data_IF_292955590057
#
_entry.id   IF_292955590057
#
_cell.length_a   1.000
_cell.length_b   1.000
_cell.length_c   1.000
_cell.angle_alpha   90.00
_cell.angle_beta   90.00
_cell.angle_gamma   90.00
#
_symmetry.space_group_name_H-M   'P 1'
#
loop_
_entity.id
_entity.type
_entity.pdbx_description
1 polymer ?
#
# COMPACT_ATOMS: atom_id res chain seq x y z
N UNK A 1 -37.65 20.44 -1.55
CA UNK A 1 -37.09 20.90 -2.31
C UNK A 1 -35.60 20.56 -1.35
N UNK A 2 -35.03 19.74 -1.27
CA UNK A 2 -33.59 19.57 -0.51
C UNK A 2 -32.88 20.34 -1.47
N UNK A 3 -32.27 21.60 -0.83
CA UNK A 3 -31.03 22.77 -1.27
C UNK A 3 -29.85 21.39 -1.65
N UNK A 4 -29.32 21.24 -2.41
CA UNK A 4 -27.94 20.97 -2.99
C UNK A 4 -27.22 22.20 -2.59
N UNK A 5 -26.50 21.85 -1.33
CA UNK A 5 -25.51 22.63 -0.72
C UNK A 5 -23.77 22.16 -1.32
N UNK A 6 -23.49 22.94 -2.72
CA UNK A 6 -22.49 22.94 -2.97
C UNK A 6 -21.39 22.34 -1.67
N UNK A 7 -20.18 21.50 -1.71
CA UNK A 7 -19.53 21.63 -0.64
C UNK A 7 -18.68 22.55 -0.77
N UNK A 8 -18.61 23.31 0.59
CA UNK A 8 -17.86 24.46 0.81
C UNK A 8 -16.25 24.49 0.67
N UNK A 9 -15.53 25.33 -0.10
CA UNK A 9 -14.32 25.09 -0.16
C UNK A 9 -13.38 25.08 0.80
N UNK A 10 -13.98 24.99 2.16
CA UNK A 10 -13.04 24.81 2.95
C UNK A 10 -12.69 22.96 3.36
N UNK A 11 -14.32 22.65 2.76
CA UNK A 11 -14.29 21.01 3.24
C UNK A 11 -13.58 20.28 2.05
N UNK A 12 -13.33 20.55 0.94
CA UNK A 12 -12.39 20.44 -0.23
C UNK A 12 -10.95 20.20 0.75
N UNK A 13 -10.49 21.68 1.10
CA UNK A 13 -8.85 21.71 1.46
C UNK A 13 -8.89 20.89 2.24
N UNK A 14 -9.83 20.14 3.43
CA UNK A 14 -9.32 19.51 4.12
C UNK A 14 -8.99 18.61 3.78
N UNK A 15 -9.66 17.82 2.62
CA UNK A 15 -9.57 16.69 1.87
C UNK A 15 -7.69 16.80 1.63
N UNK A 16 -7.10 17.00 1.17
CA UNK A 16 -5.68 17.75 0.83
C UNK A 16 -5.07 18.12 1.71
N UNK A 17 -5.22 18.62 2.98
CA UNK A 17 -4.30 19.38 4.10
C UNK A 17 -4.38 18.26 4.92
N UNK A 18 -5.22 17.54 5.00
CA UNK A 18 -5.26 16.51 6.50
C UNK A 18 -6.19 15.53 6.07
N UNK A 19 -5.42 14.90 5.19
CA UNK A 19 -6.91 13.84 4.57
C UNK A 19 -7.15 12.32 5.55
N UNK A 20 -6.04 12.16 6.51
CA UNK A 20 -6.23 11.60 7.39
C UNK A 20 -7.82 11.52 8.40
N UNK A 21 -7.69 12.88 8.81
CA UNK A 21 -9.07 13.43 9.83
C UNK A 21 -9.60 13.36 8.70
N UNK A 22 -9.85 13.96 7.38
CA UNK A 22 -10.76 13.42 6.57
C UNK A 22 -11.43 12.19 6.54
N UNK A 23 -10.57 11.06 5.82
CA UNK A 23 -11.55 9.71 6.08
C UNK A 23 -11.48 9.25 7.48
N UNK A 24 -11.14 10.05 8.35
CA UNK A 24 -12.07 9.30 9.57
C UNK A 24 -13.73 10.39 9.83
N UNK A 25 -13.44 11.21 9.48
CA UNK A 25 -14.67 11.56 9.47
C UNK A 25 -15.80 10.92 8.18
N UNK A 26 -15.49 11.13 7.73
CA UNK A 26 -16.55 10.74 6.49
C UNK A 26 -16.74 9.21 6.17
N UNK A 27 -15.72 8.18 7.23
CA UNK A 27 -16.41 6.99 7.89
C UNK A 27 -17.67 6.94 8.76
N UNK A 28 -17.83 7.64 9.28
CA UNK A 28 -19.20 8.21 9.99
C UNK A 28 -20.38 8.55 9.46
N UNK A 29 -20.47 9.04 8.39
CA UNK A 29 -21.36 9.18 7.23
C UNK A 29 -21.50 8.03 6.49
N UNK A 30 -23.22 8.30 6.09
CA UNK A 30 -23.68 7.24 5.20
C UNK A 30 -23.10 7.22 3.73
N UNK A 31 -22.75 6.14 3.45
CA UNK A 31 -21.89 5.58 2.24
C UNK A 31 -22.05 6.74 1.03
N UNK A 32 -23.67 6.85 0.65
CA UNK A 32 -23.88 7.44 -0.41
C UNK A 32 -23.59 9.00 -0.24
N UNK A 33 -23.31 9.57 0.30
CA UNK A 33 -23.10 11.17 0.93
C UNK A 33 -21.73 11.19 1.29
N UNK A 34 -21.14 10.39 1.02
CA UNK A 34 -19.29 10.25 1.29
C UNK A 34 -19.15 10.08 -0.36
N UNK A 35 -19.74 9.16 -1.16
CA UNK A 35 -19.46 9.37 -2.56
C UNK A 35 -19.74 10.86 -3.04
N UNK A 36 -21.20 10.91 -2.98
CA UNK A 36 -21.52 12.49 -3.31
C UNK A 36 -20.59 13.70 -3.13
N UNK A 37 -19.90 13.26 -2.13
CA UNK A 37 -18.77 14.41 -1.60
C UNK A 37 -17.58 14.36 -2.29
N UNK A 38 -17.34 13.29 -2.11
CA UNK A 38 -16.23 12.49 -3.20
C UNK A 38 -16.08 12.81 -4.82
N UNK A 39 -17.52 12.76 -4.99
CA UNK A 39 -17.60 12.69 -6.64
C UNK A 39 -17.41 14.35 -7.21
N UNK A 40 -17.64 15.34 -6.19
CA UNK A 40 -17.45 16.53 -6.25
C UNK A 40 -15.44 17.02 -6.34
N UNK A 41 -14.81 16.64 -5.73
CA UNK A 41 -13.53 16.78 -5.01
C UNK A 41 -12.80 16.16 -7.00
N UNK A 42 -11.47 17.02 -6.48
CA UNK A 42 -10.61 16.45 -7.59
C UNK A 42 -10.07 15.20 -7.44
N UNK A 43 -9.93 14.43 -8.98
CA UNK A 43 -9.33 13.42 -8.87
C UNK A 43 -8.33 13.04 -8.01
N UNK A 44 -7.56 14.05 -7.95
CA UNK A 44 -6.44 13.57 -7.16
C UNK A 44 -6.12 13.70 -5.50
N UNK A 45 -7.36 14.27 -4.95
CA UNK A 45 -7.34 14.46 -4.11
C UNK A 45 -8.07 12.86 -2.99
N UNK A 46 -9.39 12.38 -4.08
CA UNK A 46 -9.50 11.60 -3.99
C UNK A 46 -8.62 10.04 -3.21
N UNK A 47 -7.79 9.60 -3.82
CA UNK A 47 -6.54 8.82 -3.48
C UNK A 47 -6.12 9.18 -2.74
N UNK A 48 -5.56 9.77 -2.09
CA UNK A 48 -5.13 10.62 -0.68
C UNK A 48 -5.99 10.37 0.81
N UNK A 49 -7.32 10.33 0.41
CA UNK A 49 -8.34 10.07 1.51
C UNK A 49 -8.55 8.73 1.55
N UNK A 50 -8.79 7.90 0.82
CA UNK A 50 -8.75 6.69 0.31
C UNK A 50 -8.16 5.72 0.85
N UNK A 51 -6.81 6.04 1.09
CA UNK A 51 -6.00 4.90 1.41
C UNK A 51 -5.94 5.43 2.92
N UNK A 52 -6.31 6.17 3.35
CA UNK A 52 -6.30 6.37 5.01
C UNK A 52 -8.02 5.73 5.59
N UNK A 53 -8.62 5.53 4.23
CA UNK A 53 -9.79 4.78 5.18
C UNK A 53 -9.92 3.35 5.60
N UNK A 54 -10.90 3.34 5.89
CA UNK A 54 -11.19 1.48 6.60
C UNK A 54 -11.51 0.84 4.85
N UNK A 55 -11.16 0.22 4.97
CA UNK A 55 -10.80 -1.17 3.50
C UNK A 55 -12.22 -1.30 2.83
N UNK A 56 -13.35 -1.65 3.87
CA UNK A 56 -14.15 -2.13 3.66
C UNK A 56 -15.53 -0.96 3.53
N UNK A 57 -15.37 0.62 3.74
CA UNK A 57 -15.88 1.92 3.25
C UNK A 57 -15.11 2.31 2.13
N UNK A 58 -14.38 2.27 1.63
CA UNK A 58 -13.09 2.29 0.95
C UNK A 58 -13.80 1.88 0.02
N UNK A 59 -13.75 0.37 -0.24
CA UNK A 59 -14.74 -0.79 -1.35
C UNK A 59 -15.91 -0.38 -1.59
N UNK A 60 -16.96 0.30 -0.50
CA UNK A 60 -18.09 0.30 -0.82
C UNK A 60 -18.28 1.76 -1.56
N UNK A 61 -17.55 2.55 -1.03
CA UNK A 61 -17.39 3.73 -1.84
C UNK A 61 -17.17 3.61 -3.87
N UNK A 62 -15.95 2.50 -3.74
CA UNK A 62 -15.98 2.44 -4.84
C UNK A 62 -16.97 1.41 -6.00
N UNK A 63 -17.67 0.76 -5.38
CA UNK A 63 -18.71 -0.07 -6.36
C UNK A 63 -19.64 1.06 -6.47
N UNK A 64 -20.07 2.29 -6.34
CA UNK A 64 -21.03 3.41 -6.55
C UNK A 64 -20.65 4.06 -7.25
N UNK A 65 -19.30 3.89 -7.83
CA UNK A 65 -18.98 4.51 -8.88
C UNK A 65 -18.78 4.15 -10.63
N UNK A 66 -18.38 4.49 -11.48
CA UNK A 66 -18.34 4.02 -12.67
C UNK A 66 -16.86 3.24 -12.88
N UNK A 67 -16.63 2.24 -13.72
CA UNK A 67 -15.39 1.57 -13.89
C UNK A 67 -14.35 2.45 -14.23
N UNK A 68 -14.18 3.34 -14.99
CA UNK A 68 -13.19 4.43 -15.48
C UNK A 68 -12.90 4.61 -14.24
N UNK A 69 -13.69 5.49 -13.72
CA UNK A 69 -13.59 6.33 -12.44
C UNK A 69 -12.83 5.71 -11.44
N UNK A 70 -13.28 4.17 -11.10
CA UNK A 70 -12.51 3.70 -10.12
C UNK A 70 -10.96 2.98 -10.76
N UNK A 71 -10.88 2.86 -12.13
CA UNK A 71 -9.95 2.53 -13.02
C UNK A 71 -8.66 4.04 -12.69
N UNK A 72 -8.92 5.09 -13.04
CA UNK A 72 -8.24 6.27 -12.66
C UNK A 72 -7.45 6.59 -11.23
N UNK A 73 -8.73 6.15 -10.18
CA UNK A 73 -8.31 6.24 -8.49
C UNK A 73 -7.50 5.30 -8.37
N UNK A 74 -7.69 4.32 -8.54
CA UNK A 74 -6.83 2.96 -8.29
C UNK A 74 -5.34 2.71 -9.07
N UNK A 75 -5.28 3.53 -10.16
CA UNK A 75 -4.19 3.91 -11.12
C UNK A 75 -3.16 4.76 -10.08
N UNK A 76 -3.53 5.32 -9.26
CA UNK A 76 -3.42 6.96 -8.78
C UNK A 76 -2.83 6.67 -7.20
N UNK A 77 -3.25 5.62 -6.89
CA UNK A 77 -3.30 4.68 -5.24
C UNK A 77 -1.71 4.04 -5.60
N UNK A 78 -1.06 4.08 -4.54
CA UNK A 78 0.60 2.91 -4.07
C UNK A 78 -0.21 1.21 -4.34
N UNK A 79 0.79 1.11 -5.21
CA UNK A 79 0.02 -0.60 -5.69
C UNK A 79 -0.46 -1.40 -4.38
N UNK A 80 0.19 -1.40 -3.09
CA UNK A 80 -0.70 -2.44 -1.98
C UNK A 80 -1.76 -1.73 -1.82
N UNK A 81 -2.13 -0.68 -1.82
CA UNK A 81 -3.24 -0.26 -1.44
C UNK A 81 -4.06 -0.14 -2.34
N UNK A 82 -3.97 -0.10 -3.78
CA UNK A 82 -4.61 -0.94 -5.06
C UNK A 82 -5.20 -2.11 -4.96
N UNK A 83 -3.80 -2.74 -4.48
CA UNK A 83 -4.25 -4.70 -4.67
C UNK A 83 -5.32 -4.46 -3.57
N UNK A 84 -5.63 -4.22 -2.25
CA UNK A 84 -6.32 -4.46 -0.84
C UNK A 84 -7.47 -3.99 -1.03
N UNK A 85 -7.66 -2.57 -1.86
CA UNK A 85 -9.09 -2.61 -2.55
C UNK A 85 -9.89 -3.43 -3.66
N UNK A 86 -8.51 -3.75 -4.40
CA UNK A 86 -9.37 -4.66 -5.78
C UNK A 86 -9.41 -5.98 -5.12
N UNK A 87 -8.91 -6.98 -3.90
CA UNK A 87 -9.69 -7.66 -3.34
C UNK A 87 -11.13 -7.92 -3.05
N UNK A 88 -11.37 -6.67 -2.52
CA UNK A 88 -12.89 -6.51 -2.07
C UNK A 88 -13.83 -6.27 -2.92
N UNK A 89 -13.24 -5.64 -4.33
CA UNK A 89 -14.29 -5.74 -5.32
C UNK A 89 -15.02 -7.57 -5.79
N UNK A 90 -15.47 -7.79 -6.55
CA UNK A 90 -16.03 -8.91 -7.02
C UNK A 90 -15.26 -8.68 -8.03
N UNK A 91 -15.26 -10.54 -8.61
CA UNK A 91 -14.10 -10.76 -9.52
C UNK A 91 -14.49 -10.10 -10.49
N UNK A 92 -15.51 -10.03 -11.32
CA UNK A 92 -15.95 -9.08 -12.66
C UNK A 92 -15.30 -7.99 -12.55
N UNK A 93 -15.89 -6.89 -11.34
CA UNK A 93 -15.96 -6.24 -11.23
C UNK A 93 -14.07 -5.43 -11.47
N UNK A 94 -13.51 -6.35 -10.37
CA UNK A 94 -11.70 -6.26 -10.65
C UNK A 94 -11.10 -6.54 -11.77
N UNK A 95 -11.94 -7.44 -12.85
CA UNK A 95 -11.08 -7.13 -14.14
C UNK A 95 -11.31 -6.29 -15.33
N UNK A 96 -12.66 -5.40 -14.75
CA UNK A 96 -12.92 -4.45 -15.71
C UNK A 96 -12.07 -3.40 -15.32
N UNK A 97 -11.92 -3.32 -13.74
CA UNK A 97 -10.97 -2.07 -13.10
C UNK A 97 -9.74 -2.53 -13.86
N UNK A 98 -8.93 -3.56 -13.25
CA UNK A 98 -7.51 -3.63 -13.89
C UNK A 98 -7.40 -3.31 -15.06
N UNK A 99 -8.76 -3.85 -16.04
CA UNK A 99 -8.13 -3.43 -17.77
C UNK A 99 -8.66 -2.22 -17.89
N UNK A 100 -9.01 -1.66 -17.15
CA UNK A 100 -9.14 0.20 -17.56
C UNK A 100 -8.35 1.12 -17.02
N UNK A 101 -7.52 0.37 -15.83
CA UNK A 101 -6.59 1.52 -15.08
C UNK A 101 -5.07 1.30 -15.87
N UNK A 102 -4.65 0.17 -16.97
CA UNK A 102 -3.46 0.73 -18.06
C UNK A 102 -2.85 -0.57 -17.51
N UNK A 103 -1.78 -1.38 -18.44
CA UNK A 103 -0.92 -2.00 -17.94
C UNK A 103 0.20 -2.00 -16.79
N UNK A 104 1.05 -0.87 -16.86
CA UNK A 104 1.82 -0.82 -15.66
C UNK A 104 1.16 -1.13 -14.20
N UNK A 105 -0.40 -0.30 -14.07
CA UNK A 105 -1.10 -0.77 -12.73
C UNK A 105 -1.37 -2.39 -12.26
N UNK A 106 -2.36 -2.34 -13.47
CA UNK A 106 -2.59 -4.33 -13.49
C UNK A 106 -1.85 -4.92 -13.43
N UNK A 107 -0.19 -4.85 -13.88
CA UNK A 107 0.70 -5.80 -13.68
C UNK A 107 1.20 -5.54 -12.41
N UNK A 108 1.43 -4.67 -12.08
CA UNK A 108 1.89 -4.28 -10.33
C UNK A 108 0.77 -4.75 -9.11
N UNK A 109 -0.37 -4.33 -9.33
CA UNK A 109 -1.37 -5.45 -8.95
C UNK A 109 -1.42 -6.63 -8.68
N UNK A 110 -1.58 -6.92 -9.90
CA UNK A 110 -1.70 -8.79 -10.36
C UNK A 110 -0.22 -9.23 -9.71
N UNK A 111 0.57 -8.76 -9.84
CA UNK A 111 1.98 -9.52 -9.14
C UNK A 111 1.74 -9.37 -7.29
N UNK A 112 1.00 -8.83 -6.91
CA UNK A 112 0.66 -8.00 -5.66
C UNK A 112 -0.28 -9.30 -4.72
N UNK A 113 -0.95 -9.57 -6.01
CA UNK A 113 -2.39 -10.81 -5.88
C UNK A 113 -1.88 -11.74 -5.89
N UNK A 114 -0.65 -12.37 -5.98
CA UNK A 114 -0.52 -13.26 -5.95
C UNK A 114 0.16 -13.95 -4.85
N UNK A 115 0.08 -13.03 -4.16
CA UNK A 115 0.61 -13.60 -2.88
C UNK A 115 -0.54 -13.82 -1.50
N UNK A 116 -0.64 -14.25 -0.57
CA UNK A 116 -1.53 -14.41 0.83
C UNK A 116 -1.63 -12.77 0.83
N UNK A 117 -2.81 -12.70 1.45
CA UNK A 117 -2.90 -11.44 2.48
C UNK A 117 -1.96 -11.12 3.81
N UNK A 118 -1.33 -9.99 4.16
CA UNK A 118 -0.72 -9.97 5.26
C UNK A 118 0.47 -10.22 5.07
N UNK A 119 0.82 -11.09 3.86
CA UNK A 119 2.48 -11.24 3.41
C UNK A 119 3.40 -10.25 3.21
N UNK A 120 4.78 -10.22 3.18
CA UNK A 120 5.56 -9.27 2.62
C UNK A 120 5.22 -9.35 1.14
N UNK A 121 5.23 -10.61 0.15
CA UNK A 121 4.57 -10.26 -1.27
C UNK A 121 3.57 -9.37 -1.75
N UNK A 122 2.61 -9.32 -0.69
CA UNK A 122 0.99 -8.56 -0.43
C UNK A 122 1.60 -7.24 -0.74
N UNK A 123 2.51 -6.71 0.64
CA UNK A 123 2.57 -5.58 1.45
C UNK A 123 3.91 -4.80 0.75
N UNK A 124 4.41 -5.28 -0.42
CA UNK A 124 5.71 -4.56 -0.62
C UNK A 124 5.39 -3.55 -1.90
N UNK A 125 5.74 -3.00 -2.13
CA UNK A 125 6.09 -2.05 -3.54
C UNK A 125 6.83 -2.79 -3.94
N UNK A 126 5.67 -3.45 -5.52
CA UNK A 126 6.41 -4.26 -6.23
C UNK A 126 7.81 -3.96 -7.25
N UNK A 127 7.86 -2.58 -7.45
CA UNK A 127 8.61 -1.89 -8.42
C UNK A 127 10.62 -1.05 -7.91
N UNK A 128 11.03 -2.20 -7.02
CA UNK A 128 12.41 -1.65 -6.40
C UNK A 128 13.49 -0.89 -7.48
N UNK A 129 13.51 0.27 -7.33
CA UNK A 129 14.96 0.53 -8.02
C UNK A 129 15.88 -0.51 -7.98
N UNK A 130 15.79 -1.26 -9.08
CA UNK A 130 17.36 -2.48 -9.02
C UNK A 130 17.85 -1.98 -10.69
N UNK A 131 19.02 -2.58 -10.53
CA UNK A 131 20.19 -2.75 -11.85
C UNK A 131 20.77 -3.71 -12.14
N UNK A 132 21.43 -4.53 -12.97
CA UNK A 132 22.13 -5.39 -13.03
C UNK A 132 23.60 -5.16 -12.61
N UNK A 133 24.24 -5.88 -11.87
CA UNK A 133 25.36 -6.35 -11.12
C UNK A 133 26.80 -5.65 -12.49
N UNK A 134 26.69 -5.36 -13.49
CA UNK A 134 27.27 -5.85 -14.60
C UNK A 134 27.34 -4.04 -15.24
N UNK A 135 26.40 -3.38 -14.91
CA UNK A 135 25.98 -1.73 -14.37
C UNK A 135 27.00 -0.91 -13.97
N UNK A 136 27.36 0.14 -14.53
CA UNK A 136 28.37 1.02 -14.03
C UNK A 136 27.59 1.95 -12.92
N UNK A 137 28.55 3.47 -12.25
CA UNK A 137 27.73 3.60 -11.57
C UNK A 137 27.19 4.69 -11.97
N UNK A 138 28.16 5.17 -13.67
CA UNK A 138 27.30 6.47 -14.54
C UNK A 138 25.91 5.92 -14.60
N UNK A 139 25.31 4.84 -15.27
CA UNK A 139 24.48 4.28 -15.14
C UNK A 139 23.47 4.10 -14.13
N UNK A 140 23.90 3.79 -13.30
CA UNK A 140 23.00 3.82 -12.04
C UNK A 140 22.67 5.18 -11.25
N UNK A 141 23.59 6.61 -11.29
CA UNK A 141 23.04 7.59 -10.95
C UNK A 141 21.87 7.83 -12.33
N UNK A 142 22.32 8.06 -13.66
CA UNK A 142 21.18 8.42 -14.45
C UNK A 142 19.50 7.55 -14.07
N UNK A 143 20.15 6.49 -13.76
CA UNK A 143 18.69 5.73 -13.68
C UNK A 143 17.97 6.41 -12.62
N UNK A 144 18.76 6.43 -11.18
CA UNK A 144 18.17 7.35 -9.73
C UNK A 144 17.43 8.66 -10.41
N UNK A 145 17.97 9.37 -10.79
CA UNK A 145 17.56 10.91 -11.56
C UNK A 145 16.38 11.00 -11.99
N UNK A 146 15.70 9.52 -12.82
CA UNK A 146 14.64 9.69 -13.30
C UNK A 146 13.78 8.93 -12.59
N UNK A 147 14.19 8.21 -11.39
CA UNK A 147 12.72 7.49 -10.71
C UNK A 147 12.31 8.73 -9.91
N UNK A 148 11.06 8.95 -10.15
CA UNK A 148 10.20 10.31 -9.47
C UNK A 148 9.95 9.93 -7.86
N UNK A 149 10.36 8.96 -7.12
CA UNK A 149 9.91 8.73 -5.70
C UNK A 149 10.96 9.84 -4.93
N UNK A 150 10.13 10.32 -4.03
CA UNK A 150 11.37 10.99 -3.01
C UNK A 150 11.51 9.76 -1.90
N UNK A 151 11.15 8.34 -1.99
CA UNK A 151 11.73 7.35 -0.51
C UNK A 151 12.33 6.62 -1.08
N UNK A 152 13.53 6.85 -2.26
CA UNK A 152 15.03 6.31 -2.59
C UNK A 152 15.61 5.94 -1.81
N UNK A 153 16.06 4.93 -0.88
CA UNK A 153 16.99 4.51 -0.02
C UNK A 153 18.19 4.38 -0.47
N UNK A 154 17.84 3.23 -1.24
CA UNK A 154 18.76 1.95 -1.84
C UNK A 154 18.70 1.78 -3.48
N UNK A 155 19.77 1.62 -4.43
CA UNK A 155 19.47 0.93 -5.49
C UNK A 155 20.04 -0.47 -5.33
N UNK A 156 18.92 -1.77 -5.29
CA UNK A 156 19.09 -2.95 -5.69
C UNK A 156 19.84 -3.03 -6.79
N UNK A 157 20.77 -4.15 -6.63
CA UNK A 157 21.95 -4.93 -7.22
C UNK A 157 21.50 -6.18 -7.92
N UNK A 158 20.93 -6.69 -8.71
CA UNK A 158 20.86 -8.18 -9.42
C UNK A 158 22.13 -8.87 -9.90
N UNK A 159 21.84 -9.97 -10.19
CA UNK A 159 22.56 -10.72 -11.14
C UNK A 159 21.59 -10.83 -12.30
N UNK A 160 21.57 -11.41 -13.77
CA UNK A 160 20.97 -11.24 -14.40
C UNK A 160 19.92 -12.07 -14.97
N UNK A 161 19.96 -13.07 -13.70
CA UNK A 161 18.97 -14.02 -13.75
C UNK A 161 17.88 -13.68 -12.61
N UNK A 162 17.96 -12.14 -11.99
CA UNK A 162 17.04 -11.41 -11.05
C UNK A 162 17.16 -11.54 -9.63
N UNK A 163 18.15 -12.64 -9.34
CA UNK A 163 18.21 -12.36 -8.05
C UNK A 163 19.51 -11.48 -7.37
N UNK A 164 18.85 -11.09 -6.35
CA UNK A 164 19.46 -10.03 -5.12
C UNK A 164 20.88 -10.14 -4.91
N UNK A 165 21.94 -9.72 -5.63
CA UNK A 165 23.09 -9.29 -5.39
C UNK A 165 24.00 -8.66 -4.44
N UNK A 166 23.29 -7.45 -4.27
CA UNK A 166 24.03 -6.86 -3.62
C UNK A 166 22.47 -5.58 -2.88
N UNK A 167 23.43 -4.23 -2.55
CA UNK A 167 22.44 -3.32 -2.42
C UNK A 167 23.75 -1.82 -2.38
N UNK A 168 23.10 -0.54 -3.05
CA UNK A 168 24.18 0.53 -2.81
C UNK A 168 23.00 1.28 -2.57
N UNK A 169 23.64 1.74 -1.49
CA UNK A 169 23.26 3.29 -0.55
C UNK A 169 23.26 4.55 -1.79
N UNK A 170 22.70 5.72 -1.62
CA UNK A 170 22.60 6.73 -2.75
C UNK A 170 23.89 6.75 -2.56
N UNK A 171 24.13 7.72 -1.16
CA UNK A 171 25.67 8.37 -1.06
C UNK A 171 26.84 6.87 -1.48
N UNK A 172 26.65 5.71 -1.59
CA UNK A 172 28.08 4.69 -2.09
C UNK A 172 27.57 5.19 -3.52
N UNK A 173 27.13 5.18 -4.28
CA UNK A 173 27.06 5.60 -5.78
C UNK A 173 27.65 7.00 -5.72
N UNK A 174 27.65 7.82 -5.12
CA UNK A 174 28.11 9.47 -5.44
C UNK A 174 29.59 9.42 -5.14
N UNK A 175 30.40 8.57 -3.90
CA UNK A 175 31.51 8.21 -4.11
C UNK A 175 32.64 7.78 -4.86
N UNK A 176 31.47 6.81 -5.83
CA UNK A 176 32.51 5.78 -6.29
C UNK A 176 32.51 6.59 -7.52
N UNK A 177 33.65 6.08 -8.34
CA UNK A 177 33.90 6.45 -9.28
C UNK A 177 32.51 5.99 -10.63
N UNK A 178 32.74 7.17 -12.17
CA UNK A 178 31.60 6.86 -12.52
C UNK A 178 31.26 5.28 -13.25
N UNK A 179 33.28 5.13 -13.62
CA UNK A 179 33.01 3.75 -14.62
C UNK A 179 33.18 2.53 -13.72
N UNK A 180 32.87 2.90 -12.62
CA UNK A 180 32.83 1.53 -11.58
C UNK A 180 31.97 0.34 -11.71
N UNK A 181 31.90 -0.53 -11.63
CA UNK A 181 31.06 -1.52 -12.06
C UNK A 181 30.12 -1.89 -10.75
N UNK A 182 29.15 -1.88 -10.73
CA UNK A 182 28.03 -2.20 -9.65
C UNK A 182 28.55 -3.44 -8.32
N UNK A 183 28.99 -4.17 -9.07
CA UNK A 183 29.41 -5.23 -8.28
C UNK A 183 30.21 -5.12 -7.19
N UNK A 184 31.12 -3.98 -7.67
CA UNK A 184 32.81 -3.65 -6.71
C UNK A 184 31.95 -2.72 -5.82
N UNK A 185 31.03 -1.88 -5.83
CA UNK A 185 30.33 -1.04 -5.30
C UNK A 185 29.30 -1.31 -4.19
N UNK A 186 28.58 -2.58 -4.53
CA UNK A 186 27.45 -2.75 -3.43
C UNK A 186 27.97 -3.44 -2.50
N UNK A 187 27.11 -3.27 -1.35
CA UNK A 187 27.21 -4.05 0.14
C UNK A 187 26.68 -5.11 -0.20
N UNK A 188 27.42 -6.25 0.65
CA UNK A 188 26.87 -7.95 1.10
C UNK A 188 27.07 -8.12 2.49
N UNK A 189 26.84 -8.91 3.41
CA UNK A 189 25.41 -9.25 2.93
C UNK A 189 24.45 -8.61 3.30
N UNK A 190 23.29 -8.92 2.65
CA UNK A 190 21.68 -8.04 2.11
C UNK A 190 20.60 -8.48 3.26
N UNK A 191 20.09 -8.31 4.30
CA UNK A 191 19.09 -8.17 5.27
C UNK A 191 17.94 -8.09 3.63
N UNK A 192 17.03 -9.10 3.87
CA UNK A 192 16.39 -9.96 3.25
C UNK A 192 14.87 -10.06 3.77
N UNK A 193 14.00 -9.90 3.27
CA UNK A 193 12.55 -10.44 3.82
C UNK A 193 11.90 -11.30 2.88
N UNK A 194 11.59 -12.68 3.57
CA UNK A 194 10.94 -13.70 2.43
C UNK A 194 9.62 -13.10 1.77
N UNK A 195 9.06 -13.45 1.11
CA UNK A 195 7.81 -13.13 0.24
C UNK A 195 6.63 -13.48 1.26
N UNK A 196 6.66 -14.88 1.55
CA UNK A 196 5.57 -15.35 2.78
C UNK A 196 5.51 -14.99 4.24
N UNK A 197 6.84 -14.06 4.63
CA UNK A 197 6.67 -13.84 5.84
C UNK A 197 5.69 -13.18 6.05
N UNK A 198 4.76 -13.44 7.43
CA UNK A 198 3.73 -13.19 8.04
C UNK A 198 4.12 -11.22 8.43
N UNK A 199 2.98 -10.79 8.71
CA UNK A 199 3.00 -9.10 9.10
C UNK A 199 4.27 -9.11 10.49
N UNK A 200 3.87 -9.96 11.81
CA UNK A 200 4.72 -10.42 12.79
C UNK A 200 6.19 -10.47 12.12
N UNK A 201 6.58 -11.03 11.82
CA UNK A 201 8.06 -11.04 11.42
C UNK A 201 8.61 -10.06 10.05
N UNK A 202 7.76 -9.30 9.29
CA UNK A 202 7.80 -8.46 9.30
C UNK A 202 8.36 -7.00 10.22
N UNK A 203 7.39 -6.99 10.52
CA UNK A 203 7.85 -6.05 11.95
C UNK A 203 8.36 -5.92 12.99
N UNK A 204 8.86 -7.30 13.32
CA UNK A 204 9.95 -7.90 13.85
C UNK A 204 11.61 -8.03 13.36
N UNK A 205 11.52 -8.04 12.37
CA UNK A 205 12.81 -8.03 11.41
C UNK A 205 14.27 -7.42 11.95
N UNK A 206 14.96 -7.68 12.22
CA UNK A 206 16.40 -6.81 12.79
C UNK A 206 17.04 -6.17 11.96
N UNK A 207 16.51 -6.40 10.68
CA UNK A 207 17.20 -5.47 9.57
C UNK A 207 16.78 -4.04 9.93
N UNK A 208 15.58 -3.72 10.47
CA UNK A 208 15.15 -2.37 10.65
C UNK A 208 15.94 -1.73 11.80
N UNK A 209 16.83 -2.26 12.33
CA UNK A 209 17.49 -0.88 13.42
C UNK A 209 18.88 -0.60 12.42
N UNK A 210 18.81 -1.30 10.74
CA UNK A 210 19.76 -0.75 10.18
C UNK A 210 19.60 -0.08 8.73
N UNK A 211 18.71 -0.86 8.67
CA UNK A 211 18.36 -0.16 7.07
C UNK A 211 16.57 0.51 7.11
N UNK A 212 16.23 1.91 6.33
CA UNK A 212 15.00 2.20 5.99
C UNK A 212 14.06 1.65 4.92
N UNK A 213 14.93 0.64 4.35
CA UNK A 213 14.00 -0.38 3.53
C UNK A 213 14.49 -1.64 3.25
N UNK A 214 13.56 -2.78 3.08
CA UNK A 214 14.52 -3.98 2.91
C UNK A 214 13.61 -4.85 1.95
N UNK A 215 14.76 -5.21 1.07
CA UNK A 215 14.30 -6.12 -0.01
C UNK A 215 12.91 -7.33 0.30
N UNK A 216 12.48 -7.82 -0.72
CA UNK A 216 11.70 -8.59 -0.50
C UNK A 216 11.85 -9.44 -1.71
N UNK A 217 11.91 -10.74 -0.99
CA UNK A 217 12.70 -12.22 -2.29
C UNK A 217 11.84 -13.10 -2.14
N UNK A 218 11.97 -13.70 -3.23
CA UNK A 218 11.05 -14.94 -3.70
C UNK A 218 12.19 -16.21 -3.41
N UNK A 219 11.54 -17.80 -4.18
CA UNK A 219 12.95 -18.60 -4.22
C UNK A 219 14.13 -17.74 -4.87
N UNK A 220 15.14 -18.57 -4.41
CA UNK A 220 16.58 -18.52 -5.09
C UNK A 220 17.17 -17.14 -4.64
N UNK A 221 16.43 -16.61 -3.72
CA UNK A 221 16.49 -14.93 -3.85
C UNK A 221 16.13 -13.86 -4.50
N UNK A 222 15.10 -14.29 -5.66
CA UNK A 222 14.97 -13.71 -6.61
C UNK A 222 14.31 -12.23 -6.33
N UNK A 223 14.43 -10.91 -6.49
CA UNK A 223 13.90 -9.74 -5.75
C UNK A 223 12.75 -9.69 -6.23
N UNK A 224 11.78 -9.30 -5.48
CA UNK A 224 10.30 -9.40 -6.15
C UNK A 224 9.47 -8.08 -5.46
N UNK A 225 10.63 -7.10 -5.00
CA UNK A 225 10.32 -5.89 -4.64
C UNK A 225 10.83 -5.30 -3.13
N UNK A 226 10.38 -4.47 -2.43
CA UNK A 226 10.69 -3.60 -1.12
C UNK A 226 9.69 -3.67 0.01
N UNK A 227 10.19 -3.14 0.97
CA UNK A 227 9.10 -2.71 2.17
C UNK A 227 9.94 -1.43 2.65
N UNK A 228 9.58 -0.18 2.69
CA UNK A 228 10.30 1.23 3.16
C UNK A 228 9.26 1.02 4.77
N UNK A 229 10.41 1.79 5.77
CA UNK A 229 10.02 2.31 6.77
C UNK A 229 8.77 3.26 7.44
N UNK A 230 8.40 4.02 6.28
CA UNK A 230 6.66 3.66 5.79
C UNK A 230 5.93 3.02 5.74
N UNK A 231 6.37 1.90 4.68
CA UNK A 231 5.20 0.93 4.60
C UNK A 231 4.78 0.15 6.11
N UNK A 232 6.41 -0.13 5.96
CA UNK A 232 6.22 -0.67 7.78
C UNK A 232 5.74 -0.35 8.67
N UNK A 233 5.71 1.59 9.04
CA UNK A 233 4.36 2.18 9.67
C UNK A 233 2.91 2.24 9.61
N UNK A 234 2.76 2.41 8.08
CA UNK A 234 1.27 1.61 7.67
C UNK A 234 0.77 0.34 8.19
N UNK A 235 1.25 -0.50 8.00
CA UNK A 235 1.15 -2.00 8.42
C UNK A 235 1.42 -1.86 9.87
N UNK A 236 1.75 -1.77 10.69
CA UNK A 236 1.96 -1.55 12.21
C UNK A 236 0.78 -0.62 12.69
N UNK A 237 0.26 0.36 11.97
CA UNK A 237 -1.13 1.25 12.43
C UNK A 237 -2.52 -0.02 11.77
N UNK A 238 -2.10 -0.23 10.78
CA UNK A 238 -3.37 -1.07 10.37
C UNK A 238 -3.72 -2.48 11.51
N UNK A 239 -2.58 -3.01 11.89
CA UNK A 239 -2.74 -4.47 13.10
C UNK A 239 -3.18 -3.44 13.99
N UNK A 240 -2.77 -2.25 14.86
CA UNK A 240 -3.22 -1.38 15.60
C UNK A 240 -4.68 -1.15 15.97
N UNK A 241 -5.35 -0.91 14.80
CA UNK A 241 -6.79 -0.73 14.20
C UNK A 241 -7.32 -1.79 14.02
N UNK A 242 -6.66 -2.65 13.83
CA UNK A 242 -7.49 -4.59 13.81
C UNK A 242 -7.73 -4.84 15.34
N UNK A 243 -6.32 -4.75 16.39
CA UNK A 243 -6.35 -5.45 17.42
C UNK A 243 -7.84 -4.71 18.45
N UNK A 244 -7.93 -3.15 17.94
CA UNK A 244 -8.77 -2.32 18.97
C UNK A 244 -10.10 -2.59 18.50
N UNK A 245 -10.02 -2.84 17.22
CA UNK A 245 -11.58 -3.30 17.01
C UNK A 245 -12.09 -4.42 17.43
N UNK A 246 -11.00 -5.60 17.58
CA UNK A 246 -11.46 -7.06 18.25
C UNK A 246 -12.39 -6.99 19.82
N UNK A 247 -11.78 -6.22 20.50
CA UNK A 247 -12.81 -5.74 22.24
C UNK A 247 -13.66 -5.46 21.62
N UNK A 248 -13.96 -4.55 21.06
CA UNK A 248 -15.56 -3.67 21.35
C UNK A 248 -16.59 -5.10 20.32
N UNK A 249 -15.93 -5.70 19.59
CA UNK A 249 -16.87 -6.79 19.08
C UNK A 249 -17.31 -7.97 19.95
N UNK A 250 -16.42 -8.15 20.59
CA UNK A 250 -16.90 -9.43 21.92
C UNK A 250 -17.37 -8.23 23.12
N UNK A 251 -17.32 -7.27 22.98
CA UNK A 251 -18.16 -6.45 24.22
C UNK A 251 -19.25 -6.20 23.65
N UNK A 252 -20.00 -5.97 22.75
CA UNK A 252 -20.93 -6.03 22.28
C UNK A 252 -21.58 -7.32 21.57
N UNK A 253 -20.96 -8.43 21.23
CA UNK A 253 -21.31 -9.65 21.45
C UNK A 253 -21.54 -9.95 22.47
N UNK A 254 -21.47 -9.92 23.89
CA UNK A 254 -21.52 -10.62 25.09
C UNK A 254 -22.70 -9.58 26.05
N UNK A 255 -22.32 -8.08 25.36
CA UNK A 255 -23.97 -7.50 25.58
C UNK A 255 -24.92 -7.65 25.13
N UNK A 256 -24.70 -8.04 23.71
CA UNK A 256 -26.15 -8.79 22.62
C UNK A 256 -26.81 -9.88 23.64
N UNK A 257 -25.72 -10.84 24.08
CA UNK A 257 -25.76 -12.33 24.50
C UNK A 257 -26.72 -11.64 25.83
N UNK A 258 -26.01 -11.58 26.59
CA UNK A 258 -26.59 -10.94 28.23
C UNK A 258 -28.22 -10.31 28.10
N UNK A 259 -28.38 -9.08 27.23
CA UNK A 259 -29.65 -8.64 27.21
C UNK A 259 -30.42 -10.48 26.38
N UNK A 260 -30.45 -11.14 25.44
CA UNK A 260 -31.08 -11.89 24.54
C UNK A 260 -31.60 -12.72 26.07
N UNK A 261 -30.55 -13.35 26.79
CA UNK A 261 -30.91 -14.20 28.28
C UNK A 261 -31.77 -13.40 28.98
N UNK A 262 -31.87 -12.54 29.23
CA UNK A 262 -32.38 -11.64 30.46
C UNK A 262 -33.72 -11.55 30.10
N UNK A 263 -34.16 -11.33 28.51
CA UNK A 263 -35.27 -11.23 28.05
C UNK A 263 -36.22 -12.34 27.92
N UNK A 264 -35.34 -14.00 27.77
CA UNK A 264 -35.99 -14.79 27.59
C UNK A 264 -36.56 -15.40 28.84
N UNK A 265 -36.13 -14.69 30.05
CA UNK A 265 -35.89 -15.54 31.67
C UNK A 265 -37.33 -14.50 32.02
N UNK A 266 -37.94 -13.49 31.73
CA UNK A 266 -38.72 -12.96 32.24
C UNK A 266 -39.88 -13.03 31.48
N UNK A 267 -39.72 -13.91 30.74
CA UNK A 267 -41.13 -14.53 29.66
C UNK A 267 -41.82 -16.08 30.37
N UNK A 268 -41.14 -16.54 31.14
CA UNK A 268 -41.61 -17.83 32.10
C UNK A 268 -41.71 -17.30 33.52
#
# INVERSE_FOLDING_TARGET
MAGSKTPDRLAYRLLREYPLEAARTLEKSPIEEVVTFLSGADIVEIPEVLRFMNRDVAAACLSLWPDQRIAEIIASLPPRVSCSLCRSLGETEREAVLKACGESAAGSIRRLMQFPENTAGALMDPNPPALPSDEDVSSAREYMAKVKSSEIYYLYITNRDGTLAGVCGVRDLYQAAESSPLHQVMRKPVSMIPALSGRNAITAHPGWQTYHALPVVGKNEFLLGVISYRNLREIEREKSDQDNAMPLFFAVGEMYWWTLTHLMEGIM
#
